data_IF_652459141692
#
_entry.id   IF_652459141692
#
_cell.length_a   1.000
_cell.length_b   1.000
_cell.length_c   1.000
_cell.angle_alpha   90.00
_cell.angle_beta   90.00
_cell.angle_gamma   90.00
#
_symmetry.space_group_name_H-M   'P 1'
#
loop_
_entity.id
_entity.type
_entity.pdbx_description
1 polymer ?
#
# COMPACT_ATOMS: atom_id res chain seq x y z
N UNK A 1 19.21 -12.39 -19.36
CA UNK A 1 18.12 -11.75 -18.95
C UNK A 1 18.87 -10.71 -18.10
N UNK A 2 18.73 -9.30 -17.96
CA UNK A 2 19.69 -8.07 -17.85
C UNK A 2 18.40 -7.99 -16.01
N UNK A 3 19.88 -7.77 -15.24
CA UNK A 3 19.35 -7.89 -13.78
C UNK A 3 19.02 -6.48 -13.60
N UNK A 4 17.39 -6.59 -13.80
CA UNK A 4 16.82 -5.21 -13.72
C UNK A 4 17.09 -4.71 -12.22
N UNK A 5 17.22 -4.95 -11.03
CA UNK A 5 17.77 -4.25 -10.36
C UNK A 5 19.03 -3.83 -10.33
N UNK A 6 19.92 -3.90 -11.05
CA UNK A 6 21.23 -3.28 -11.15
C UNK A 6 21.12 -1.92 -12.11
N UNK A 7 19.99 -2.37 -12.99
CA UNK A 7 19.88 -1.52 -14.00
C UNK A 7 18.75 -0.45 -13.26
N UNK A 8 17.90 -0.74 -12.16
CA UNK A 8 17.09 0.83 -11.59
C UNK A 8 17.72 1.09 -9.76
N UNK A 9 18.79 0.35 -9.24
CA UNK A 9 19.42 0.84 -8.31
C UNK A 9 19.81 2.33 -8.56
N UNK A 10 20.29 2.75 -9.28
CA UNK A 10 20.90 4.18 -9.57
C UNK A 10 19.49 5.03 -9.31
N UNK A 11 18.92 5.11 -9.61
CA UNK A 11 17.68 5.93 -9.32
C UNK A 11 16.48 5.14 -8.22
N UNK A 12 17.12 4.82 -7.30
CA UNK A 12 16.27 4.21 -5.85
C UNK A 12 15.28 3.10 -6.51
N UNK A 13 14.96 2.40 -7.40
CA UNK A 13 14.68 1.43 -7.68
C UNK A 13 14.56 -0.20 -7.20
N UNK A 14 13.95 -0.90 -6.95
CA UNK A 14 13.59 -2.41 -6.66
C UNK A 14 12.67 -2.95 -7.48
N UNK A 15 13.10 -3.95 -7.94
CA UNK A 15 11.75 -4.77 -8.44
C UNK A 15 11.24 -5.94 -7.09
N UNK A 16 10.09 -5.41 -6.92
CA UNK A 16 9.04 -5.80 -6.09
C UNK A 16 9.08 -7.32 -6.43
N UNK A 17 8.52 -8.56 -5.45
CA UNK A 17 7.54 -9.67 -5.84
C UNK A 17 5.85 -9.11 -5.56
N UNK A 18 5.58 -9.60 -6.91
CA UNK A 18 3.66 -8.86 -7.23
C UNK A 18 3.20 -9.90 -6.58
N UNK A 19 2.47 -9.74 -6.03
CA UNK A 19 1.35 -10.46 -5.27
C UNK A 19 -0.09 -10.19 -5.56
N UNK A 20 -1.21 -11.04 -5.97
CA UNK A 20 -2.64 -10.96 -6.40
C UNK A 20 -3.17 -11.51 -5.88
N UNK A 21 -4.80 -11.12 -5.59
CA UNK A 21 -5.72 -11.73 -5.24
C UNK A 21 -6.23 -13.25 -6.10
N UNK A 22 -6.14 -14.25 -5.64
CA UNK A 22 -6.59 -16.19 -6.07
C UNK A 22 -7.75 -15.42 -6.42
N UNK A 23 -8.74 -14.89 -5.71
CA UNK A 23 -10.16 -15.03 -6.06
C UNK A 23 -11.06 -13.84 -5.72
N UNK A 24 -12.41 -13.79 -6.24
CA UNK A 24 -13.07 -12.74 -5.46
C UNK A 24 -12.93 -11.08 -5.92
N UNK A 25 -12.10 -10.82 -6.69
CA UNK A 25 -11.30 -9.25 -6.85
C UNK A 25 -12.34 -8.68 -6.63
N UNK A 26 -13.64 -8.83 -7.01
CA UNK A 26 -14.38 -7.53 -6.72
C UNK A 26 -14.78 -6.82 -5.15
N UNK A 27 -14.53 -8.30 -4.63
CA UNK A 27 -14.70 -7.70 -2.82
C UNK A 27 -12.77 -7.78 -2.42
N UNK A 28 -12.51 -7.81 -2.99
CA UNK A 28 -10.65 -7.76 -2.65
C UNK A 28 -10.33 -6.27 -2.35
N UNK A 29 -10.90 -5.67 -3.79
CA UNK A 29 -10.63 -4.08 -3.85
C UNK A 29 -11.71 -3.46 -2.79
N UNK A 30 -11.26 -2.66 -2.28
CA UNK A 30 -11.63 -1.35 -1.29
C UNK A 30 -11.11 -0.15 -1.75
N UNK A 31 -11.77 0.90 -1.13
CA UNK A 31 -10.61 2.52 -1.46
C UNK A 31 -9.63 2.05 -0.60
N UNK A 32 -8.89 3.70 -0.78
CA UNK A 32 -7.53 3.90 0.01
C UNK A 32 -8.42 4.20 1.23
N UNK A 33 -7.25 3.61 2.66
CA UNK A 33 -7.32 3.52 3.96
C UNK A 33 -7.52 5.04 4.28
N UNK A 34 -6.99 5.96 3.57
CA UNK A 34 -6.97 7.52 4.03
C UNK A 34 -8.30 8.08 3.44
N UNK A 35 -9.13 8.05 2.68
CA UNK A 35 -10.78 8.16 2.30
C UNK A 35 -11.45 7.63 3.31
N UNK A 36 -12.28 9.00 3.35
CA UNK A 36 -13.66 8.75 4.02
C UNK A 36 -13.32 8.48 5.54
N UNK A 37 -12.58 9.72 6.16
CA UNK A 37 -11.66 9.27 7.41
C UNK A 37 -13.06 9.68 8.35
N UNK A 38 -13.72 10.83 8.08
CA UNK A 38 -14.69 11.44 8.85
C UNK A 38 -16.06 10.55 8.72
N UNK A 39 -15.95 9.49 7.97
CA UNK A 39 -17.28 8.67 7.95
C UNK A 39 -17.08 7.19 8.40
N UNK A 40 -16.92 7.03 9.46
CA UNK A 40 -16.98 5.58 9.99
C UNK A 40 -18.46 4.83 9.65
N UNK A 41 -19.31 5.18 9.25
CA UNK A 41 -20.41 4.21 8.56
C UNK A 41 -20.31 3.56 7.09
N UNK A 42 -19.57 4.79 6.59
CA UNK A 42 -19.38 3.99 5.38
C UNK A 42 -18.37 2.61 5.68
N UNK A 43 -17.45 2.75 6.05
CA UNK A 43 -16.41 1.31 6.68
C UNK A 43 -17.01 0.71 7.08
N UNK A 44 -18.15 0.75 7.83
CA UNK A 44 -19.36 -0.32 8.61
C UNK A 44 -19.74 -0.86 7.61
N UNK A 45 -20.61 -0.32 6.82
CA UNK A 45 -20.83 -0.57 5.13
C UNK A 45 -20.15 -1.94 4.64
N UNK A 46 -18.76 -1.21 4.59
CA UNK A 46 -18.08 -1.57 3.73
C UNK A 46 -17.31 -3.28 4.24
N UNK A 47 -17.50 -3.16 5.78
CA UNK A 47 -16.72 -4.64 6.37
C UNK A 47 -18.39 -5.71 6.19
N UNK A 48 -19.33 -4.93 6.53
CA UNK A 48 -20.22 -5.84 5.84
C UNK A 48 -20.68 -6.06 4.87
N UNK A 49 -20.41 -5.88 3.67
CA UNK A 49 -20.24 -6.25 2.42
C UNK A 49 -19.48 -7.56 2.15
N UNK A 50 -18.29 -7.01 2.54
CA UNK A 50 -16.68 -7.90 2.54
C UNK A 50 -17.36 -9.06 3.55
N UNK A 51 -17.39 -9.18 4.44
CA UNK A 51 -17.38 -10.26 5.42
C UNK A 51 -16.38 -10.87 5.48
N UNK A 52 -16.35 -12.31 5.27
CA UNK A 52 -15.35 -13.10 5.89
C UNK A 52 -14.55 -13.61 4.25
N UNK A 53 -15.06 -13.13 3.59
CA UNK A 53 -14.33 -12.62 1.88
C UNK A 53 -13.04 -12.39 2.02
N UNK A 54 -11.56 -12.83 1.50
CA UNK A 54 -10.23 -12.08 1.42
C UNK A 54 -10.68 -10.29 0.68
N UNK A 55 -10.24 -9.79 1.50
CA UNK A 55 -10.27 -8.08 1.01
C UNK A 55 -8.73 -7.41 1.53
N UNK A 56 -8.74 -6.34 0.85
CA UNK A 56 -7.63 -5.40 1.06
C UNK A 56 -8.27 -4.62 2.43
N UNK A 57 -9.71 -4.61 3.02
CA UNK A 57 -9.91 -4.10 3.79
C UNK A 57 -9.50 -4.73 5.06
N UNK A 58 -8.58 -6.00 4.86
CA UNK A 58 -8.32 -6.90 6.40
C UNK A 58 -6.96 -7.03 6.05
N UNK A 59 -6.44 -6.22 5.04
CA UNK A 59 -4.57 -5.53 5.04
C UNK A 59 -4.18 -4.62 5.25
N UNK A 60 -5.12 -3.69 5.48
CA UNK A 60 -4.90 -2.00 6.29
C UNK A 60 -5.48 -1.71 7.15
N UNK A 61 -5.47 -0.40 8.11
CA UNK A 61 -5.75 0.06 9.00
C UNK A 61 -6.35 1.85 8.32
N UNK A 62 -7.80 1.62 8.03
CA UNK A 62 -9.03 2.66 8.03
C UNK A 62 -8.60 3.77 8.57
N UNK A 63 -8.27 5.04 8.15
CA UNK A 63 -8.14 6.23 9.49
C UNK A 63 -9.09 6.54 10.17
N UNK A 64 -10.64 6.37 9.51
CA UNK A 64 -11.65 6.18 10.35
C UNK A 64 -11.45 5.52 11.63
N UNK A 65 -10.82 4.33 11.33
CA UNK A 65 -10.54 3.31 12.93
C UNK A 65 -9.87 3.26 13.65
N UNK A 66 -9.09 4.54 13.74
CA UNK A 66 -7.56 4.64 14.14
C UNK A 66 -7.63 5.13 15.90
N UNK A 67 -9.13 5.59 16.32
CA UNK A 67 -9.43 5.90 17.51
C UNK A 67 -10.13 4.39 18.19
N UNK A 68 -10.31 3.31 17.44
CA UNK A 68 -11.11 2.23 18.04
C UNK A 68 -10.14 1.24 18.61
N UNK A 69 -10.26 0.35 19.94
CA UNK A 69 -9.87 -0.19 20.71
C UNK A 69 -9.14 -0.93 19.70
N UNK A 70 -7.88 -1.93 19.82
CA UNK A 70 -7.05 -2.69 19.05
C UNK A 70 -7.31 -2.72 17.54
N UNK A 71 -7.32 -1.26 17.12
CA UNK A 71 -7.32 -1.04 15.62
C UNK A 71 -6.08 -1.62 14.92
N UNK A 72 -6.20 -2.34 14.15
CA UNK A 72 -5.31 -3.20 13.10
C UNK A 72 -4.64 -3.89 13.42
N UNK A 73 -5.24 -4.80 14.78
CA UNK A 73 -4.30 -5.73 15.43
C UNK A 73 -3.93 -6.93 14.85
N UNK A 74 -5.48 -7.16 13.92
CA UNK A 74 -5.53 -8.29 13.16
C UNK A 74 -4.97 -8.45 11.63
N UNK A 75 -4.52 -7.33 11.30
CA UNK A 75 -3.54 -7.18 10.24
C UNK A 75 -2.72 -7.57 9.78
N UNK A 76 -1.39 -8.19 10.84
CA UNK A 76 -0.41 -9.16 10.47
C UNK A 76 -1.21 -10.42 10.18
N UNK A 77 -1.81 -11.02 10.97
CA UNK A 77 -2.18 -11.82 11.23
C UNK A 77 -2.67 -12.58 9.73
N UNK A 78 -3.59 -11.48 9.39
CA UNK A 78 -4.40 -11.56 7.91
C UNK A 78 -3.61 -11.95 6.75
N UNK A 79 -2.61 -10.89 7.11
CA UNK A 79 -1.33 -11.28 5.76
C UNK A 79 -1.04 -12.48 5.84
N UNK A 80 -0.48 -13.20 6.92
CA UNK A 80 0.10 -14.27 6.97
C UNK A 80 -0.74 -15.23 6.28
N UNK A 81 -1.80 -15.00 6.87
CA UNK A 81 -3.36 -16.47 6.64
C UNK A 81 -3.24 -15.99 5.32
N UNK A 82 -4.00 -14.69 4.47
CA UNK A 82 -3.64 -14.51 3.09
C UNK A 82 -2.26 -15.29 2.39
N UNK A 83 -1.31 -15.44 2.77
CA UNK A 83 -0.20 -16.12 2.21
C UNK A 83 0.15 -17.46 2.16
N UNK A 84 -0.60 -18.06 3.46
CA UNK A 84 -0.61 -19.74 3.70
C UNK A 84 -2.07 -20.19 2.89
N UNK A 85 -3.14 -19.89 3.04
CA UNK A 85 -4.41 -20.07 2.27
C UNK A 85 -4.58 -20.17 1.20
N UNK A 86 -3.34 -19.00 0.64
CA UNK A 86 -3.52 -18.66 -1.07
C UNK A 86 -4.52 -17.93 -1.41
N UNK A 87 -4.85 -16.79 -0.56
CA UNK A 87 -6.08 -15.81 -0.92
C UNK A 87 -5.15 -14.95 -2.19
N UNK A 88 -3.64 -15.03 -1.69
CA UNK A 88 -2.87 -13.87 -2.57
C UNK A 88 -2.08 -14.80 -2.52
N UNK A 89 -1.68 -14.59 -4.11
CA UNK A 89 -0.77 -15.44 -4.72
C UNK A 89 0.88 -14.64 -5.34
N UNK A 90 1.98 -15.00 -5.31
CA UNK A 90 3.19 -14.38 -6.00
C UNK A 90 2.46 -14.80 -7.37
N UNK A 91 2.91 -13.90 -8.04
CA UNK A 91 3.14 -14.15 -9.75
C UNK A 91 4.34 -13.93 -10.48
N UNK A 92 5.20 -13.55 -9.30
CA UNK A 92 7.13 -13.57 -9.38
C UNK A 92 7.27 -11.90 -9.15
N UNK A 93 8.58 -11.87 -9.53
CA UNK A 93 9.03 -10.40 -9.68
C UNK A 93 8.96 -9.58 -10.29
N UNK A 94 8.89 -8.44 -11.10
CA UNK A 94 8.67 -7.22 -11.74
C UNK A 94 8.21 -5.73 -11.45
N UNK A 95 7.94 -5.24 -12.54
CA UNK A 95 6.85 -3.55 -12.20
C UNK A 95 6.12 -4.19 -12.52
N UNK A 96 4.71 -3.17 -11.88
CA UNK A 96 3.53 -2.83 -13.03
C UNK A 96 3.27 -1.85 -13.73
N UNK A 97 3.13 -1.89 -14.92
CA UNK A 97 2.64 -1.11 -15.58
C UNK A 97 1.05 -0.42 -15.23
N UNK A 98 0.72 0.60 -14.62
CA UNK A 98 -0.55 1.02 -14.59
C UNK A 98 -0.75 1.88 -15.49
N UNK A 99 -1.88 2.23 -16.08
CA UNK A 99 -2.46 3.09 -16.99
C UNK A 99 -3.87 3.24 -16.74
N UNK A 100 -3.91 4.61 -16.06
CA UNK A 100 -5.75 4.34 -15.59
C UNK A 100 -5.67 5.81 -16.49
N UNK A 101 -6.87 5.68 -17.20
CA UNK A 101 -8.43 6.57 -17.79
C UNK A 101 -9.10 7.72 -16.46
N UNK A 102 -8.57 8.89 -17.01
CA UNK A 102 -9.55 9.66 -16.39
C UNK A 102 -10.11 10.90 -16.96
N UNK A 103 -11.51 11.45 -16.34
CA UNK A 103 -11.53 12.84 -17.17
C UNK A 103 -10.58 14.00 -17.63
N UNK A 104 -9.61 13.83 -16.88
CA UNK A 104 -8.33 14.77 -17.28
C UNK A 104 -7.50 13.87 -18.78
N UNK A 105 -7.59 12.97 -18.77
CA UNK A 105 -6.60 12.43 -19.81
C UNK A 105 -6.34 10.94 -19.47
N UNK A 106 -4.92 10.39 -19.63
CA UNK A 106 -4.77 9.07 -19.15
C UNK A 106 -3.65 9.33 -18.25
N UNK A 107 -3.38 8.56 -17.36
CA UNK A 107 -2.24 9.01 -16.29
C UNK A 107 -1.31 7.34 -16.54
N UNK A 108 -0.27 7.70 -16.46
CA UNK A 108 0.76 6.35 -16.61
C UNK A 108 1.56 6.13 -15.26
N UNK A 109 1.97 5.41 -14.82
CA UNK A 109 2.31 4.77 -13.62
C UNK A 109 2.97 3.21 -13.75
N UNK A 110 4.08 3.50 -12.68
CA UNK A 110 4.90 2.13 -12.54
C UNK A 110 4.71 1.66 -10.74
N UNK A 111 4.16 0.70 -10.49
CA UNK A 111 4.85 0.21 -9.11
C UNK A 111 6.39 -0.68 -9.03
N UNK A 112 6.91 0.05 -8.36
CA UNK A 112 8.11 -0.28 -7.54
C UNK A 112 8.10 -0.28 -6.43
N UNK A 113 9.44 -1.39 -5.66
CA UNK A 113 10.11 -1.14 -4.75
C UNK A 113 10.98 0.19 -4.51
N UNK A 114 10.41 0.60 -3.57
CA UNK A 114 11.74 2.13 -3.18
C UNK A 114 13.21 2.01 -2.59
N UNK A 115 14.14 2.23 -3.07
CA UNK A 115 15.20 2.19 -1.42
C UNK A 115 14.93 3.57 -0.44
N UNK A 116 14.17 3.14 0.38
CA UNK A 116 14.27 4.24 1.78
C UNK A 116 15.76 4.53 2.01
N UNK A 117 16.82 4.16 1.73
CA UNK A 117 17.89 4.68 1.64
C UNK A 117 18.67 5.97 1.50
N UNK A 118 17.64 6.46 -0.04
CA UNK A 118 17.64 7.58 -0.96
C UNK A 118 16.31 8.77 -0.34
N UNK A 119 15.59 8.20 0.84
CA UNK A 119 15.04 9.36 0.67
C UNK A 119 14.75 10.21 1.75
N UNK A 120 15.23 11.37 2.13
CA UNK A 120 14.66 12.31 3.30
C UNK A 120 14.14 13.10 3.30
N UNK A 121 13.35 13.12 4.88
CA UNK A 121 12.13 13.81 4.78
C UNK A 121 12.51 15.24 5.64
N UNK A 122 13.64 15.75 5.20
CA UNK A 122 13.95 17.35 5.45
C UNK A 122 13.78 18.04 4.77
N UNK A 123 13.11 19.55 5.05
CA UNK A 123 12.95 20.60 3.98
C UNK A 123 13.59 20.55 2.80
N UNK A 124 15.17 20.40 3.81
CA UNK A 124 16.12 20.92 2.45
C UNK A 124 17.13 20.33 2.26
N UNK A 125 16.60 18.71 1.84
CA UNK A 125 17.23 17.39 1.79
C UNK A 125 17.17 17.89 0.13
N UNK A 126 19.31 17.71 -0.21
CA UNK A 126 19.01 17.22 -1.83
C UNK A 126 19.74 15.64 -2.04
N UNK A 127 18.24 15.13 -1.49
CA UNK A 127 17.83 13.33 -2.27
C UNK A 127 17.53 13.35 -3.40
N UNK A 128 17.23 12.04 -3.96
CA UNK A 128 16.54 12.03 -4.80
C UNK A 128 14.97 11.71 -4.72
N UNK A 129 14.62 11.51 -3.33
CA UNK A 129 13.23 11.09 -3.21
C UNK A 129 12.80 12.17 -1.85
N UNK A 130 11.95 12.41 -2.31
CA UNK A 130 11.91 13.50 -1.11
C UNK A 130 10.19 13.63 -0.80
N UNK A 131 9.98 14.33 0.63
CA UNK A 131 8.63 14.36 1.36
C UNK A 131 7.76 15.64 0.27
N UNK A 132 6.44 15.23 -0.35
CA UNK A 132 6.00 16.46 -0.80
C UNK A 132 4.92 17.00 0.28
N UNK A 133 5.31 16.89 1.54
CA UNK A 133 4.07 17.78 3.17
C UNK A 133 4.46 16.46 4.15
N UNK A 134 4.41 17.25 5.33
CA UNK A 134 4.95 16.68 6.34
C UNK A 134 3.67 15.42 6.58
N UNK A 135 4.15 14.93 7.61
CA UNK A 135 3.61 14.01 7.90
C UNK A 135 2.57 14.19 9.50
N UNK A 136 1.00 13.79 9.60
CA UNK A 136 0.46 13.96 10.76
C UNK A 136 0.85 13.35 12.01
N UNK A 137 1.25 13.71 12.89
CA UNK A 137 2.49 12.97 14.37
C UNK A 137 1.67 12.20 14.65
N UNK A 138 0.20 12.30 14.94
CA UNK A 138 -0.87 11.67 15.44
C UNK A 138 -1.28 10.20 15.39
N UNK A 139 -0.91 10.25 13.66
CA UNK A 139 -1.69 9.25 13.12
C UNK A 139 0.11 7.98 13.16
N UNK A 140 1.29 8.68 13.54
CA UNK A 140 2.22 7.62 13.11
C UNK A 140 2.50 6.41 14.13
N UNK A 141 2.16 6.69 15.67
CA UNK A 141 2.25 5.18 16.56
C UNK A 141 1.38 3.89 15.77
N UNK A 142 0.22 4.26 15.48
CA UNK A 142 -0.15 3.31 15.09
C UNK A 142 -0.30 2.45 13.87
N UNK A 143 0.67 3.08 12.88
CA UNK A 143 1.54 2.56 11.45
C UNK A 143 2.71 1.85 11.41
N UNK A 144 3.28 2.57 12.73
CA UNK A 144 4.78 1.93 13.52
C UNK A 144 4.08 0.83 13.92
N UNK A 145 3.33 0.08 14.58
CA UNK A 145 2.95 -0.73 15.20
C UNK A 145 2.71 -1.67 14.21
N UNK A 146 1.79 -1.42 13.43
CA UNK A 146 1.15 -2.16 12.10
C UNK A 146 2.02 -2.75 11.06
N UNK A 147 2.97 -1.69 10.63
CA UNK A 147 4.09 -1.83 10.06
C UNK A 147 5.60 -2.95 10.63
N UNK A 148 5.57 -2.82 11.76
CA UNK A 148 7.07 -3.49 12.79
C UNK A 148 6.21 -5.25 12.32
N UNK A 149 4.54 -5.76 12.39
CA UNK A 149 4.43 -6.85 12.23
C UNK A 149 3.96 -7.10 10.46
N UNK A 150 3.71 -6.26 9.40
CA UNK A 150 3.53 -6.95 8.45
C UNK A 150 4.44 -7.31 7.65
N UNK A 151 3.85 -8.09 6.99
CA UNK A 151 4.73 -9.12 6.23
C UNK A 151 4.66 -8.65 4.59
N UNK A 152 3.59 -8.15 3.91
CA UNK A 152 3.12 -7.21 3.00
C UNK A 152 3.18 -5.70 3.37
N UNK A 153 3.31 -4.95 1.86
CA UNK A 153 3.25 -3.82 1.58
C UNK A 153 1.61 -3.37 1.01
N UNK A 154 0.82 -2.66 2.07
CA UNK A 154 -0.48 -2.03 1.76
C UNK A 154 -0.44 -0.97 2.96
N UNK A 155 -1.19 -0.09 2.09
CA UNK A 155 -1.18 0.27 0.63
C UNK A 155 -0.03 1.03 0.15
N UNK A 156 0.17 0.93 -1.18
CA UNK A 156 1.16 1.78 -2.14
C UNK A 156 0.92 3.34 -1.61
N UNK A 157 2.30 4.38 -1.58
CA UNK A 157 2.18 5.29 -1.96
C UNK A 157 2.70 6.02 -2.98
N UNK A 158 1.86 6.90 -2.94
CA UNK A 158 2.22 7.59 -4.67
C UNK A 158 3.69 8.43 -4.39
N UNK A 159 4.76 7.80 -5.19
CA UNK A 159 5.78 9.00 -5.98
C UNK A 159 5.25 9.74 -7.34
N UNK A 160 5.56 10.98 -7.23
CA UNK A 160 5.38 11.76 -8.80
C UNK A 160 6.78 11.78 -8.95
N UNK A 161 6.98 11.95 -10.32
CA UNK A 161 8.51 12.00 -10.96
C UNK A 161 8.14 13.41 -11.61
N UNK A 162 8.93 14.20 -11.74
CA UNK A 162 9.34 15.70 -13.01
C UNK A 162 10.16 15.27 -13.84
N UNK A 163 9.65 15.70 -15.10
CA UNK A 163 9.75 15.30 -16.44
C UNK A 163 11.26 16.14 -16.82
#
# INVERSE_FOLDING_TARGET
MKDLNKLFAPIGLRVPEILLPARDIERFAVIACDQHTAEPEYWEETERIVGDAPSALHLMLPEAWLGRENAGADVPANMRRYLADGSLRSIGEGFVYVRRRTSEGIRHGLLAAVDLEQYDFSPTADTLMRATEATVRERLPARIALRREAVLEMPHVLVLTDD
#
